data_IF_822312724047
#
_entry.id   IF_822312724047
#
_cell.length_a   1.000
_cell.length_b   1.000
_cell.length_c   1.000
_cell.angle_alpha   90.00
_cell.angle_beta   90.00
_cell.angle_gamma   90.00
#
_symmetry.space_group_name_H-M   'P 1'
#
loop_
_entity.id
_entity.type
_entity.pdbx_description
1 polymer ?
#
# COMPACT_ATOMS: atom_id res chain seq x y z
N UNK A 1 -22.85 -29.11 6.61
CA UNK A 1 -21.63 -28.03 6.60
C UNK A 1 -21.65 -28.90 4.90
N UNK A 2 -21.87 -28.11 4.22
CA UNK A 2 -20.67 -28.44 3.01
C UNK A 2 -19.67 -27.95 2.49
N UNK A 3 -18.35 -28.60 1.66
CA UNK A 3 -17.34 -29.03 2.23
C UNK A 3 -17.04 -27.62 1.13
N UNK A 4 -16.93 -25.95 1.28
CA UNK A 4 -16.68 -25.27 0.68
C UNK A 4 -14.73 -25.10 -0.16
N UNK A 5 -14.33 -25.31 -1.09
CA UNK A 5 -13.27 -24.67 -1.17
C UNK A 5 -13.12 -22.93 -1.51
N UNK A 6 -12.57 -22.42 -0.61
CA UNK A 6 -12.56 -20.75 -0.70
C UNK A 6 -11.47 -20.75 -0.88
N UNK A 7 -10.25 -21.07 -1.37
CA UNK A 7 -9.21 -20.65 -2.01
C UNK A 7 -9.68 -21.12 -4.07
N UNK A 8 -10.16 -21.66 -3.95
CA UNK A 8 -10.34 -22.94 -5.81
C UNK A 8 -11.67 -20.87 -5.76
N UNK A 9 -12.19 -20.84 -5.35
CA UNK A 9 -13.34 -19.92 -5.46
C UNK A 9 -13.11 -18.69 -5.10
N UNK A 10 -11.66 -17.96 -4.57
CA UNK A 10 -11.23 -16.89 -4.29
C UNK A 10 -10.49 -16.64 -5.79
N UNK A 11 -9.83 -17.87 -6.14
CA UNK A 11 -8.76 -17.49 -7.37
C UNK A 11 -10.29 -17.43 -8.71
N UNK A 12 -11.44 -18.14 -8.90
CA UNK A 12 -12.09 -18.49 -9.22
C UNK A 12 -12.64 -17.01 -9.50
N UNK A 13 -13.57 -16.04 -8.78
CA UNK A 13 -13.71 -15.11 -8.42
C UNK A 13 -12.99 -14.01 -9.02
N UNK A 14 -11.50 -13.93 -9.01
CA UNK A 14 -10.26 -13.17 -9.53
C UNK A 14 -10.71 -13.17 -10.79
N UNK A 15 -10.32 -14.30 -11.45
CA UNK A 15 -10.37 -14.66 -13.04
C UNK A 15 -11.83 -13.85 -13.70
N UNK A 16 -12.71 -14.03 -12.89
CA UNK A 16 -13.85 -13.94 -13.76
C UNK A 16 -14.36 -11.91 -13.32
N UNK A 17 -13.61 -11.35 -12.45
CA UNK A 17 -13.69 -10.00 -12.71
C UNK A 17 -12.35 -9.07 -13.17
N UNK A 18 -11.39 -9.53 -13.72
CA UNK A 18 -10.05 -9.29 -14.60
C UNK A 18 -10.82 -8.70 -15.26
N UNK A 19 -9.79 -7.28 -16.00
CA UNK A 19 -10.34 -6.22 -16.96
C UNK A 19 -9.53 -6.68 -18.37
N UNK A 20 -10.36 -8.04 -19.04
CA UNK A 20 -9.16 -8.93 -19.85
C UNK A 20 -9.19 -7.98 -21.07
N UNK A 21 -10.25 -7.10 -21.28
CA UNK A 21 -9.95 -5.99 -22.23
C UNK A 21 -8.82 -5.23 -22.63
N UNK A 22 -8.97 -4.59 -21.22
CA UNK A 22 -7.80 -3.68 -21.08
C UNK A 22 -6.49 -3.80 -20.92
N UNK A 23 -6.48 -5.27 -20.35
CA UNK A 23 -5.34 -6.25 -20.68
C UNK A 23 -4.22 -6.40 -21.90
N UNK A 24 -5.12 -6.19 -22.57
CA UNK A 24 -4.87 -6.20 -24.06
C UNK A 24 -4.01 -5.23 -24.90
N UNK A 25 -2.44 -5.67 -25.53
CA UNK A 25 -2.06 -4.57 -26.34
C UNK A 25 -2.67 -3.94 -27.17
N UNK A 26 -2.58 -2.45 -27.80
CA UNK A 26 -3.54 -2.05 -28.88
C UNK A 26 -2.92 -2.25 -30.09
N UNK A 27 -2.02 -3.25 -30.21
CA UNK A 27 -1.32 -3.29 -31.77
C UNK A 27 -0.95 -4.29 -32.04
N UNK A 28 -0.52 -5.59 -30.83
CA UNK A 28 -0.81 -7.10 -31.33
C UNK A 28 -2.13 -7.46 -30.45
N UNK A 29 -2.51 -7.10 -30.21
CA UNK A 29 -4.06 -7.67 -29.59
C UNK A 29 -3.87 -9.23 -29.22
N UNK A 30 -2.55 -9.98 -28.99
CA UNK A 30 -2.29 -11.03 -29.09
C UNK A 30 -1.62 -11.39 -27.52
N UNK A 31 -1.56 -9.89 -27.01
CA UNK A 31 -0.29 -10.03 -25.82
C UNK A 31 -0.58 -8.86 -24.80
N UNK A 32 0.11 -9.22 -23.74
CA UNK A 32 -0.87 -8.28 -22.85
C UNK A 32 -0.09 -7.20 -22.68
N UNK A 33 -0.45 -5.73 -22.59
CA UNK A 33 0.05 -4.25 -22.59
C UNK A 33 0.76 -3.98 -20.86
N UNK A 34 2.29 -3.92 -21.32
CA UNK A 34 3.43 -4.13 -20.11
C UNK A 34 3.75 -2.48 -20.05
N UNK A 35 3.50 -1.70 -21.22
CA UNK A 35 3.85 -0.29 -21.31
C UNK A 35 2.98 0.52 -22.00
N UNK A 36 2.83 1.63 -21.33
CA UNK A 36 1.98 3.37 -22.15
C UNK A 36 2.81 3.84 -22.44
N UNK A 37 2.69 4.91 -23.79
CA UNK A 37 2.73 5.35 -24.43
C UNK A 37 2.02 6.48 -23.55
N UNK A 38 2.83 8.02 -23.02
CA UNK A 38 2.10 9.05 -22.72
C UNK A 38 2.06 9.62 -23.84
N UNK A 39 3.05 9.81 -25.10
CA UNK A 39 2.93 10.87 -25.89
C UNK A 39 1.58 10.21 -27.16
N UNK A 40 1.77 9.16 -27.16
CA UNK A 40 0.53 8.45 -28.40
C UNK A 40 -0.63 8.12 -27.38
N UNK A 41 -0.87 7.47 -26.40
CA UNK A 41 -1.57 7.27 -25.48
C UNK A 41 -1.54 5.63 -26.17
N UNK A 42 -1.46 5.29 -26.15
CA UNK A 42 -1.91 3.58 -26.23
C UNK A 42 -0.49 2.65 -25.56
N UNK A 43 -1.18 1.30 -25.69
CA UNK A 43 -1.34 0.41 -24.60
C UNK A 43 -0.08 -0.87 -25.08
N UNK A 44 1.29 -1.02 -25.18
CA UNK A 44 1.81 -1.70 -25.44
C UNK A 44 2.35 -3.10 -24.86
N UNK A 45 2.54 -4.21 -25.67
CA UNK A 45 3.52 -5.13 -25.09
C UNK A 45 4.91 -5.01 -25.26
N UNK A 46 5.96 -5.54 -24.51
CA UNK A 46 7.18 -5.60 -24.58
C UNK A 46 7.76 -5.29 -25.75
N UNK A 47 6.85 -6.15 -27.02
CA UNK A 47 7.72 -6.58 -28.77
C UNK A 47 7.08 -4.88 -29.32
N UNK A 48 6.44 -4.84 -28.76
CA UNK A 48 5.37 -3.27 -29.84
C UNK A 48 6.21 -2.02 -29.18
N UNK A 49 6.40 -2.44 -28.09
CA UNK A 49 7.32 -1.35 -27.13
C UNK A 49 8.75 -0.90 -27.94
N UNK A 50 9.14 -2.47 -27.89
CA UNK A 50 11.04 -2.37 -28.48
C UNK A 50 10.62 -2.04 -30.09
N UNK A 51 10.05 -2.17 -30.61
CA UNK A 51 9.60 -1.52 -31.96
C UNK A 51 9.47 -0.18 -32.12
N UNK A 52 8.56 0.72 -31.43
CA UNK A 52 8.40 2.02 -31.33
C UNK A 52 9.57 2.59 -31.09
N UNK A 53 10.23 2.13 -29.88
CA UNK A 53 11.25 2.55 -29.14
C UNK A 53 12.47 2.88 -30.33
N UNK A 54 12.71 1.39 -31.05
CA UNK A 54 13.91 1.65 -32.25
C UNK A 54 13.56 2.58 -33.55
N UNK A 55 12.93 3.16 -34.03
CA UNK A 55 12.48 4.23 -34.91
C UNK A 55 12.80 5.57 -35.04
N UNK A 56 13.78 5.79 -35.48
CA UNK A 56 14.39 6.84 -35.95
C UNK A 56 13.26 8.45 -35.73
N UNK A 57 13.78 9.02 -34.16
CA UNK A 57 12.84 10.31 -34.17
C UNK A 57 11.84 9.79 -32.70
N UNK A 58 11.42 8.74 -32.08
CA UNK A 58 11.47 8.31 -30.79
C UNK A 58 11.66 8.06 -29.80
N UNK A 59 13.97 8.66 -29.70
CA UNK A 59 14.50 8.05 -28.83
C UNK A 59 14.09 9.09 -27.39
N UNK A 60 12.91 9.49 -27.55
CA UNK A 60 12.84 10.82 -25.95
C UNK A 60 10.87 10.13 -25.57
N UNK A 61 10.84 9.37 -26.28
CA UNK A 61 8.88 9.05 -25.80
C UNK A 61 9.44 7.99 -24.48
N UNK A 62 9.25 8.70 -23.67
CA UNK A 62 8.87 8.51 -21.96
C UNK A 62 7.61 7.47 -22.34
N UNK A 63 8.12 5.99 -22.37
CA UNK A 63 7.34 4.43 -21.70
C UNK A 63 7.24 4.64 -20.92
N UNK A 64 5.61 4.43 -19.73
CA UNK A 64 5.99 3.77 -18.88
C UNK A 64 5.20 2.65 -18.34
N UNK A 65 5.61 1.81 -17.08
CA UNK A 65 4.60 0.92 -17.19
C UNK A 65 3.46 1.21 -17.14
N UNK A 66 2.63 0.05 -17.83
CA UNK A 66 0.53 -0.11 -17.60
C UNK A 66 0.53 -1.24 -16.88
N UNK A 67 -0.36 -0.91 -15.98
CA UNK A 67 -1.19 -1.89 -15.57
C UNK A 67 -2.26 -1.78 -15.79
N UNK A 68 -3.37 -2.62 -16.06
CA UNK A 68 -4.92 -2.43 -16.58
C UNK A 68 -5.42 -1.84 -15.22
N UNK A 69 -4.95 -2.80 -14.07
CA UNK A 69 -5.48 -2.01 -12.86
C UNK A 69 -4.86 -1.82 -11.95
N UNK A 70 -4.58 -0.43 -11.30
CA UNK A 70 -3.44 -0.35 -10.04
C UNK A 70 -3.94 -0.80 -8.79
N UNK A 71 -3.57 -2.16 -8.99
CA UNK A 71 -3.88 -2.44 -7.09
C UNK A 71 -2.63 -2.03 -6.27
N UNK A 72 -1.31 -0.93 -6.34
CA UNK A 72 -0.37 -0.59 -5.71
C UNK A 72 -1.49 -0.02 -4.23
N UNK A 73 -0.47 -0.13 -3.93
CA UNK A 73 -0.77 0.67 -2.00
C UNK A 73 -1.09 1.99 -2.33
N UNK A 74 -2.44 2.41 -2.04
CA UNK A 74 -2.75 4.30 -2.31
C UNK A 74 -2.21 4.86 -1.63
N UNK A 75 -0.73 5.19 -1.07
CA UNK A 75 -0.64 6.00 -0.28
C UNK A 75 -1.31 7.72 -1.05
N UNK A 76 -1.93 8.57 0.25
CA UNK A 76 -2.62 10.08 0.35
C UNK A 76 -2.10 10.50 -0.97
N UNK A 77 -3.23 11.18 -1.68
CA UNK A 77 -2.50 12.00 -2.43
C UNK A 77 -2.38 13.26 -2.82
N UNK A 78 -2.60 13.92 -1.68
CA UNK A 78 -2.17 15.37 -1.46
C UNK A 78 -1.44 15.29 0.06
N UNK A 79 -0.72 16.53 0.54
CA UNK A 79 -0.50 16.93 1.61
C UNK A 79 -2.10 16.67 2.76
N UNK A 80 -3.21 17.20 2.53
CA UNK A 80 -4.36 17.53 3.04
C UNK A 80 -4.61 16.19 3.68
N UNK A 81 -4.59 15.33 2.15
CA UNK A 81 -5.09 13.69 2.21
C UNK A 81 -4.31 12.53 3.29
N UNK A 82 -2.84 13.41 3.26
CA UNK A 82 -1.92 13.11 4.09
C UNK A 82 -2.00 13.03 5.71
N UNK A 83 -1.84 14.36 6.25
CA UNK A 83 -2.35 14.83 7.00
C UNK A 83 -3.59 14.18 8.05
N UNK A 84 -4.68 14.25 7.11
CA UNK A 84 -5.93 13.60 7.29
C UNK A 84 -5.94 12.08 7.49
N UNK A 85 -5.37 11.46 7.22
CA UNK A 85 -5.02 9.68 7.44
C UNK A 85 -4.54 9.80 7.85
N UNK A 86 -3.30 9.94 8.17
CA UNK A 86 -2.08 10.42 9.56
C UNK A 86 -2.45 10.89 11.04
N UNK A 87 -3.84 11.55 10.73
CA UNK A 87 -4.54 12.13 12.14
C UNK A 87 -5.42 10.67 12.47
N UNK A 88 -6.14 10.05 11.79
CA UNK A 88 -6.93 8.74 11.82
C UNK A 88 -5.65 7.86 12.83
N UNK A 89 -4.59 7.44 11.65
CA UNK A 89 -3.61 6.32 12.43
C UNK A 89 -3.03 6.91 13.70
N UNK A 90 -3.06 8.16 14.11
CA UNK A 90 -2.28 8.78 15.04
C UNK A 90 -3.12 8.60 16.25
N UNK A 91 -4.46 9.20 16.17
CA UNK A 91 -6.00 8.54 17.04
C UNK A 91 -6.21 7.35 17.45
N UNK A 92 -5.80 6.50 16.51
CA UNK A 92 -6.13 4.94 16.85
C UNK A 92 -5.05 4.31 17.44
N UNK A 93 -3.71 4.98 17.60
CA UNK A 93 -2.75 4.42 18.27
C UNK A 93 -2.83 4.89 19.80
N UNK A 94 -3.17 6.44 19.90
CA UNK A 94 -3.63 6.71 21.57
C UNK A 94 -4.50 6.24 22.09
N UNK A 95 -5.60 6.12 20.95
CA UNK A 95 -6.68 5.13 21.72
C UNK A 95 -6.35 3.89 22.09
N UNK A 96 -5.44 3.30 21.31
CA UNK A 96 -4.67 2.01 22.01
C UNK A 96 -3.71 1.69 22.92
N UNK A 97 -2.72 2.85 22.38
CA UNK A 97 -2.30 3.12 24.11
C UNK A 97 -3.10 3.33 25.36
N UNK A 98 -4.29 4.35 25.40
CA UNK A 98 -4.74 5.22 26.70
C UNK A 98 -5.30 3.42 27.12
N UNK A 99 -6.55 2.79 26.28
CA UNK A 99 -6.80 1.50 26.66
C UNK A 99 -6.27 0.50 27.26
N UNK A 100 -4.87 0.36 26.10
CA UNK A 100 -3.93 -0.54 26.94
C UNK A 100 -3.82 -0.50 28.14
N UNK A 101 -3.38 0.67 28.73
CA UNK A 101 -2.83 1.35 29.89
C UNK A 101 -3.97 1.14 31.06
N UNK A 102 -5.47 1.22 30.51
CA UNK A 102 -6.48 0.82 31.64
C UNK A 102 -6.78 -0.50 31.84
N UNK A 103 -6.73 -1.61 30.52
CA UNK A 103 -7.26 -2.95 30.51
C UNK A 103 -6.03 -3.42 30.89
N UNK A 104 -5.21 -3.72 30.83
CA UNK A 104 -3.77 -4.31 30.78
C UNK A 104 -3.95 -4.44 32.39
N UNK A 105 -3.79 -3.66 33.64
CA UNK A 105 -3.67 -4.10 34.57
C UNK A 105 -5.17 -4.96 35.00
N UNK A 106 -5.87 -4.77 34.54
CA UNK A 106 -7.34 -5.09 35.01
C UNK A 106 -7.59 -6.84 33.90
N UNK A 107 -6.66 -7.18 33.33
CA UNK A 107 -6.81 -8.37 32.37
C UNK A 107 -5.59 -9.13 33.13
N UNK A 108 -4.86 -8.72 33.51
CA UNK A 108 -3.35 -8.77 34.14
C UNK A 108 -4.26 -9.00 35.53
N UNK A 109 -4.60 -8.91 36.22
CA UNK A 109 -5.72 -9.26 37.98
C UNK A 109 -5.68 -10.26 37.57
N UNK A 110 -6.94 -10.73 36.60
CA UNK A 110 -7.57 -11.23 36.43
C UNK A 110 -6.95 -12.87 35.84
N UNK A 111 -6.02 -12.94 35.59
CA UNK A 111 -5.46 -14.03 34.35
C UNK A 111 -4.37 -14.70 35.54
N UNK A 112 -3.58 -13.82 36.47
CA UNK A 112 -2.24 -14.14 37.26
C UNK A 112 -1.99 -13.36 39.04
N UNK A 113 -3.32 -13.12 39.32
CA UNK A 113 -3.88 -11.57 40.86
C UNK A 113 -2.40 -10.79 40.57
N UNK A 114 -2.09 -10.26 41.91
CA UNK A 114 -0.97 -9.35 42.19
C UNK A 114 0.33 -9.45 40.97
N UNK A 115 0.65 -10.50 40.81
CA UNK A 115 1.56 -10.32 39.83
C UNK A 115 1.15 -10.21 38.58
N UNK A 116 -0.13 -10.58 37.91
CA UNK A 116 -0.37 -10.59 36.97
C UNK A 116 -0.84 -9.15 36.35
N UNK A 117 -1.04 -8.19 38.13
CA UNK A 117 -1.29 -7.46 37.88
C UNK A 117 -0.01 -6.41 37.46
N UNK A 118 0.91 -6.61 38.62
CA UNK A 118 2.34 -5.16 38.38
C UNK A 118 2.51 -5.78 37.13
N UNK A 119 2.82 -6.51 36.43
CA UNK A 119 3.13 -7.13 35.09
C UNK A 119 1.96 -6.00 33.54
N UNK A 120 0.74 -6.12 34.14
CA UNK A 120 0.03 -5.54 33.69
C UNK A 120 0.04 -4.06 33.67
N UNK A 121 1.00 -3.32 34.80
CA UNK A 121 0.97 -1.77 34.44
C UNK A 121 2.29 -1.62 34.29
N UNK A 122 3.40 -2.40 33.62
CA UNK A 122 4.21 -1.98 33.16
C UNK A 122 3.73 -2.61 31.33
N UNK A 123 3.85 -2.92 31.26
CA UNK A 123 3.06 -3.41 30.27
C UNK A 123 2.21 -2.34 29.17
N UNK A 124 1.41 -1.95 29.92
CA UNK A 124 0.10 -0.79 30.14
C UNK A 124 1.37 0.77 29.99
N UNK A 125 2.29 1.09 31.42
CA UNK A 125 3.20 2.01 30.91
C UNK A 125 3.66 2.44 29.54
N UNK A 126 4.12 0.82 29.23
CA UNK A 126 5.28 1.05 28.29
C UNK A 126 4.64 1.06 26.88
N UNK A 127 3.20 0.51 26.51
CA UNK A 127 2.17 1.08 25.24
C UNK A 127 1.48 1.88 25.35
N UNK A 128 1.69 3.07 26.87
CA UNK A 128 1.04 4.28 26.56
C UNK A 128 2.39 5.40 25.76
N UNK A 129 3.80 4.97 26.56
CA UNK A 129 4.56 5.68 26.03
C UNK A 129 5.26 5.46 24.14
N UNK A 130 5.02 4.26 23.93
CA UNK A 130 5.59 3.71 22.95
C UNK A 130 4.80 3.66 21.20
N UNK A 131 3.39 3.83 21.78
CA UNK A 131 2.32 3.60 20.41
C UNK A 131 2.25 5.28 20.15
N UNK A 132 1.82 6.01 21.29
CA UNK A 132 1.88 7.78 20.54
C UNK A 132 3.16 8.23 19.94
N UNK A 133 4.14 7.46 20.52
CA UNK A 133 5.71 7.86 19.28
C UNK A 133 5.49 7.61 17.54
N UNK A 134 5.02 5.69 18.21
CA UNK A 134 4.86 5.34 16.27
C UNK A 134 3.53 6.01 15.67
N UNK A 135 2.72 6.57 16.32
CA UNK A 135 1.69 7.18 16.27
C UNK A 135 1.99 8.07 15.12
N UNK A 136 3.06 9.12 15.66
CA UNK A 136 3.13 10.41 15.37
C UNK A 136 4.63 10.02 13.93
N UNK A 137 5.14 9.13 14.52
CA UNK A 137 6.07 8.65 13.18
C UNK A 137 5.03 8.35 11.87
N UNK A 138 3.77 7.31 12.13
CA UNK A 138 3.09 7.19 10.79
C UNK A 138 2.18 8.55 10.67
N UNK A 139 2.11 9.24 11.14
CA UNK A 139 1.45 10.59 10.69
C UNK A 139 2.03 11.78 10.18
N UNK A 140 3.64 11.96 10.30
CA UNK A 140 4.56 12.69 9.84
C UNK A 140 5.05 12.23 7.94
N UNK A 141 4.88 10.92 8.13
CA UNK A 141 5.36 9.95 7.10
C UNK A 141 4.08 10.09 5.95
N UNK A 142 2.74 9.76 6.44
CA UNK A 142 1.87 10.17 5.68
C UNK A 142 1.65 11.36 5.04
N UNK A 143 1.83 12.76 5.96
CA UNK A 143 2.29 14.05 5.43
C UNK A 143 2.44 13.97 4.40
N UNK A 144 4.26 13.32 5.01
CA UNK A 144 5.34 13.76 3.68
C UNK A 144 5.17 12.76 2.40
N UNK A 145 4.65 11.60 2.43
CA UNK A 145 3.81 11.21 1.16
C UNK A 145 3.22 11.78 0.55
N UNK A 146 2.30 12.23 1.10
CA UNK A 146 0.91 13.14 0.39
C UNK A 146 1.83 14.23 -0.01
N UNK A 147 2.62 15.01 0.64
CA UNK A 147 3.16 15.98 0.11
C UNK A 147 4.13 15.66 -1.62
N UNK A 148 4.80 14.33 -1.45
CA UNK A 148 5.76 14.23 -2.23
C UNK A 148 4.58 13.30 -3.48
N UNK A 149 3.56 12.89 -3.28
CA UNK A 149 2.98 12.48 -4.25
C UNK A 149 1.84 13.84 -4.89
N UNK A 150 1.71 15.35 -4.54
CA UNK A 150 1.19 16.48 -4.72
C UNK A 150 2.09 16.71 -5.52
N UNK A 151 3.31 16.27 -5.86
CA UNK A 151 4.38 17.08 -6.80
C UNK A 151 5.01 15.96 -8.08
N UNK A 152 4.06 14.87 -8.03
CA UNK A 152 4.41 13.67 -8.45
C UNK A 152 4.62 13.92 -10.33
N UNK A 153 4.90 13.63 -10.86
CA UNK A 153 4.94 13.75 -12.58
C UNK A 153 3.98 12.88 -12.68
N UNK A 154 3.32 13.27 -13.79
CA UNK A 154 2.25 12.44 -14.75
C UNK A 154 2.68 11.08 -14.76
N UNK A 155 2.19 10.17 -14.09
CA UNK A 155 2.48 8.51 -15.14
C UNK A 155 3.54 7.80 -13.97
N UNK A 156 3.88 8.54 -12.99
CA UNK A 156 4.43 7.53 -11.99
C UNK A 156 3.82 7.15 -11.25
N UNK A 157 3.93 6.05 -10.11
CA UNK A 157 3.47 5.19 -9.59
C UNK A 157 3.25 6.03 -8.27
N UNK A 158 2.09 6.03 -7.90
CA UNK A 158 2.02 6.98 -6.21
C UNK A 158 2.85 6.06 -5.24
N UNK A 159 3.70 6.84 -4.57
CA UNK A 159 4.67 6.38 -3.40
C UNK A 159 3.58 5.93 -1.96
N UNK A 160 3.79 5.09 -1.52
CA UNK A 160 3.02 4.54 -0.26
C UNK A 160 3.81 5.00 0.77
N UNK A 161 3.14 4.89 2.25
CA UNK A 161 3.91 5.34 3.06
C UNK A 161 5.46 4.70 2.91
N UNK A 162 6.46 5.69 3.99
CA UNK A 162 7.97 5.22 3.14
C UNK A 162 8.16 4.50 4.38
N UNK A 163 7.61 4.15 5.68
CA UNK A 163 7.54 3.25 6.51
C UNK A 163 7.17 1.84 6.15
N UNK A 164 6.28 1.95 5.50
CA UNK A 164 5.33 0.81 4.74
C UNK A 164 6.59 -0.08 3.44
N UNK A 165 6.86 0.80 2.90
CA UNK A 165 8.08 0.46 1.55
C UNK A 165 9.14 -0.24 2.63
N UNK A 166 10.09 0.14 3.17
CA UNK A 166 10.65 -0.14 4.25
C UNK A 166 10.63 -1.52 4.69
N UNK A 167 9.18 -1.29 5.19
CA UNK A 167 8.68 -2.64 6.17
C UNK A 167 8.59 -3.86 5.05
N UNK A 168 8.08 -3.58 3.80
CA UNK A 168 7.73 -4.53 2.92
C UNK A 168 9.22 -5.21 1.98
N UNK A 169 9.87 -4.41 2.01
CA UNK A 169 11.47 -4.58 1.72
C UNK A 169 12.00 -5.14 2.81
N UNK A 170 11.84 -5.04 3.87
CA UNK A 170 12.52 -5.88 4.86
C UNK A 170 11.96 -7.26 5.17
N UNK A 171 10.26 -7.14 4.74
CA UNK A 171 10.10 -8.34 4.86
C UNK A 171 9.97 -9.36 3.12
N UNK A 172 10.53 -8.84 2.36
CA UNK A 172 11.24 -9.44 1.27
C UNK A 172 9.74 -9.55 0.33
N UNK A 173 9.23 -8.63 0.61
CA UNK A 173 7.45 -8.05 -0.44
C UNK A 173 7.78 -7.83 -1.83
N UNK A 174 9.39 -6.78 -1.78
CA UNK A 174 9.46 -6.64 -3.19
C UNK A 174 9.60 -7.42 -4.25
N UNK A 175 8.64 -7.85 -4.57
CA UNK A 175 8.48 -7.98 -6.53
C UNK A 175 7.24 -8.60 -6.46
N UNK A 176 6.38 -7.98 -7.65
CA UNK A 176 5.34 -7.71 -8.05
C UNK A 176 5.07 -6.70 -9.06
#
# INVERSE_FOLDING_TARGET
MQQEDGAEDAVRSFYRHLPAQDMWCDLDHQRIATQWSVHDKIKLCDRCAFVIKERPGNEHKKLLRYNAVDYSARGPSSLLTGVATGLVVFAHELTGGMTGFLSQPAKGLMKGGIVGAVKGVVSGAYYLLVRPVHGALLLADHAATGQKNANREEGHRKLNSVFDSHLMAALGAEDG
#
